data_IF_457235753053
#
_entry.id   IF_457235753053
#
_cell.length_a   1.000
_cell.length_b   1.000
_cell.length_c   1.000
_cell.angle_alpha   90.00
_cell.angle_beta   90.00
_cell.angle_gamma   90.00
#
_symmetry.space_group_name_H-M   'P 1'
#
loop_
_entity.id
_entity.type
_entity.pdbx_description
1 polymer ?
#
# COMPACT_ATOMS: atom_id res chain seq x y z
N UNK A 1 55.71 -47.98 25.18
CA UNK A 1 54.93 -48.49 25.49
C UNK A 1 53.88 -47.91 26.57
N UNK A 2 53.07 -48.00 26.35
CA UNK A 2 52.01 -48.18 25.47
C UNK A 2 50.98 -47.09 25.60
N UNK A 3 50.16 -46.47 24.69
CA UNK A 3 49.06 -46.77 24.22
C UNK A 3 47.93 -48.03 24.69
N UNK A 4 46.74 -46.79 25.26
CA UNK A 4 45.70 -47.51 25.47
C UNK A 4 45.01 -46.52 25.41
N UNK A 5 43.65 -46.58 24.53
CA UNK A 5 42.33 -45.97 23.99
C UNK A 5 41.60 -46.10 25.03
N UNK A 6 40.76 -45.23 25.59
CA UNK A 6 38.98 -45.83 25.98
C UNK A 6 37.67 -45.59 25.01
N UNK A 7 37.33 -46.45 25.16
CA UNK A 7 36.17 -46.67 24.05
C UNK A 7 34.66 -46.14 24.64
N UNK A 8 33.68 -45.72 23.39
CA UNK A 8 32.26 -45.04 24.19
C UNK A 8 31.67 -46.91 24.35
N UNK A 9 30.89 -46.61 25.19
CA UNK A 9 29.56 -47.69 25.22
C UNK A 9 28.15 -46.81 25.43
N UNK A 10 27.05 -46.46 24.62
CA UNK A 10 25.91 -46.56 25.15
C UNK A 10 24.86 -47.26 25.73
N UNK A 11 24.06 -47.30 26.76
CA UNK A 11 23.34 -47.93 27.61
C UNK A 11 21.73 -47.45 27.77
N UNK A 12 21.11 -47.84 26.72
CA UNK A 12 19.61 -47.44 26.68
C UNK A 12 18.61 -48.47 27.99
N UNK A 13 17.86 -48.26 28.17
CA UNK A 13 16.93 -49.14 28.84
C UNK A 13 15.22 -48.51 29.25
N UNK A 14 14.46 -48.98 28.24
CA UNK A 14 13.04 -48.57 28.49
C UNK A 14 12.70 -49.44 29.35
N UNK A 15 11.37 -48.96 30.30
CA UNK A 15 10.09 -50.13 30.49
C UNK A 15 9.17 -49.62 31.24
N UNK A 16 7.51 -49.50 30.26
CA UNK A 16 6.52 -48.81 30.61
C UNK A 16 5.51 -49.48 31.49
N UNK A 17 4.28 -48.90 31.80
CA UNK A 17 3.52 -49.30 31.84
C UNK A 17 2.57 -48.69 32.68
N UNK A 18 1.50 -47.99 32.66
CA UNK A 18 -0.16 -47.22 32.94
C UNK A 18 -0.97 -49.00 33.14
N UNK A 19 -2.13 -48.38 34.06
CA UNK A 19 -3.08 -47.38 33.55
C UNK A 19 -4.53 -46.74 35.25
N UNK A 20 -4.81 -45.46 35.44
CA UNK A 20 -6.22 -45.50 35.54
C UNK A 20 -6.59 -44.76 35.43
N UNK A 21 -7.68 -44.41 33.72
CA UNK A 21 -8.64 -43.24 33.63
C UNK A 21 -9.97 -43.22 34.86
N UNK A 22 -10.32 -42.22 35.09
CA UNK A 22 -11.51 -41.39 34.44
C UNK A 22 -12.08 -40.83 35.87
N UNK A 23 -12.79 -39.52 35.02
CA UNK A 23 -14.10 -38.92 35.73
C UNK A 23 -14.35 -37.39 35.74
N UNK A 24 -14.59 -36.82 34.35
CA UNK A 24 -15.31 -35.62 34.50
C UNK A 24 -16.69 -36.26 34.12
N UNK A 25 -18.22 -35.36 34.74
CA UNK A 25 -19.13 -34.73 33.60
C UNK A 25 -18.95 -33.57 34.54
N UNK A 26 -18.94 -32.16 33.41
CA UNK A 26 -20.43 -31.28 33.10
C UNK A 26 -20.85 -31.13 34.38
N UNK A 27 -21.43 -29.64 34.26
CA UNK A 27 -22.67 -28.62 33.40
C UNK A 27 -22.41 -27.43 34.21
N UNK A 28 -22.26 -25.98 32.94
CA UNK A 28 -23.06 -25.00 32.90
C UNK A 28 -23.23 -24.24 34.19
N UNK A 29 -23.01 -22.80 33.77
CA UNK A 29 -23.83 -21.77 33.43
C UNK A 29 -23.39 -20.41 33.55
N UNK A 30 -23.16 -19.36 32.03
CA UNK A 30 -22.49 -18.25 32.32
C UNK A 30 -23.39 -16.81 32.90
N UNK A 31 -22.75 -16.01 31.99
CA UNK A 31 -23.18 -15.42 31.01
C UNK A 31 -21.94 -14.44 30.42
N UNK A 32 -21.77 -14.06 29.51
CA UNK A 32 -20.95 -12.99 28.34
C UNK A 32 -20.90 -11.48 29.21
N UNK A 33 -19.06 -10.85 29.33
CA UNK A 33 -19.19 -9.84 29.37
C UNK A 33 -18.56 -9.34 28.14
N UNK A 34 -19.31 -8.55 27.14
CA UNK A 34 -19.00 -8.17 26.24
C UNK A 34 -18.56 -6.72 26.45
N UNK A 35 -16.68 -7.09 26.82
CA UNK A 35 -16.21 -5.44 26.66
C UNK A 35 -15.77 -5.02 24.82
N UNK A 36 -16.40 -4.32 24.47
CA UNK A 36 -16.80 -3.64 23.53
C UNK A 36 -15.49 -2.22 24.11
N UNK A 37 -14.50 -2.75 23.64
CA UNK A 37 -13.02 -1.70 23.18
C UNK A 37 -13.66 -0.74 22.35
N UNK A 38 -14.50 0.26 22.28
CA UNK A 38 -14.68 1.01 21.80
C UNK A 38 -13.45 2.02 21.69
N UNK A 39 -12.26 1.51 21.47
CA UNK A 39 -11.31 2.19 20.79
C UNK A 39 -11.92 3.17 19.59
N UNK A 40 -12.13 4.66 20.00
CA UNK A 40 -12.04 5.83 19.42
C UNK A 40 -10.86 6.04 18.81
N UNK A 41 -10.65 5.54 18.27
CA UNK A 41 -9.19 5.81 17.17
C UNK A 41 -10.34 7.69 16.35
N UNK A 42 -10.21 8.46 17.18
CA UNK A 42 -9.93 9.52 16.46
C UNK A 42 -8.28 9.61 15.89
N UNK A 43 -8.31 9.13 14.15
CA UNK A 43 -7.42 9.29 13.48
C UNK A 43 -8.34 10.92 13.49
N UNK A 44 -7.18 11.91 13.74
CA UNK A 44 -7.06 13.09 13.15
C UNK A 44 -6.47 12.79 12.10
N UNK A 45 -7.09 12.83 10.95
CA UNK A 45 -6.67 13.25 9.84
C UNK A 45 -7.01 14.47 9.42
N UNK A 46 -6.27 15.14 9.45
CA UNK A 46 -6.78 16.97 8.61
C UNK A 46 -6.64 16.04 7.22
N UNK A 47 -8.12 16.18 7.28
CA UNK A 47 -8.73 15.82 5.82
C UNK A 47 -8.64 17.14 5.26
N UNK A 48 -7.53 16.94 4.61
CA UNK A 48 -6.91 18.18 3.54
C UNK A 48 -7.95 17.99 2.37
N UNK A 49 -9.01 17.50 2.22
CA UNK A 49 -9.82 17.72 1.50
C UNK A 49 -10.68 19.16 1.20
N UNK A 50 -11.12 19.20 -0.03
CA UNK A 50 -10.97 20.79 -0.41
C UNK A 50 -12.64 20.25 -0.06
N UNK A 51 -13.25 21.46 0.82
CA UNK A 51 -14.69 21.90 1.19
C UNK A 51 -15.85 21.11 0.18
N UNK A 52 -16.79 20.61 -0.08
CA UNK A 52 -18.08 20.51 -0.84
C UNK A 52 -18.08 21.15 -1.53
N UNK A 53 -18.33 21.99 -2.67
CA UNK A 53 -18.80 23.03 -3.30
C UNK A 53 -17.51 23.79 -3.38
N UNK A 54 -16.08 23.99 -3.37
CA UNK A 54 -14.98 25.02 -3.75
C UNK A 54 -15.17 25.61 -5.06
N UNK A 55 -15.95 24.19 -6.17
CA UNK A 55 -15.80 24.92 -7.78
C UNK A 55 -16.92 25.80 -7.50
N UNK A 56 -18.18 25.88 -6.41
CA UNK A 56 -19.40 27.18 -6.63
C UNK A 56 -19.05 28.10 -5.89
N UNK A 57 -17.92 28.37 -5.14
CA UNK A 57 -17.25 29.58 -5.02
C UNK A 57 -16.82 30.59 -6.19
N UNK A 58 -17.07 31.51 -6.57
CA UNK A 58 -16.95 32.72 -7.52
C UNK A 58 -15.32 33.19 -6.97
N UNK A 59 -15.29 33.67 -8.23
CA UNK A 59 -13.98 34.31 -8.10
C UNK A 59 -13.37 34.47 -7.07
N UNK A 60 -13.77 35.17 -6.15
CA UNK A 60 -12.91 35.52 -5.00
C UNK A 60 -12.67 34.72 -3.74
N UNK A 61 -13.72 33.59 -3.94
CA UNK A 61 -13.43 32.52 -3.24
C UNK A 61 -12.55 31.05 -3.11
N UNK A 62 -12.62 31.41 -4.76
CA UNK A 62 -11.34 30.42 -5.26
C UNK A 62 -9.72 30.84 -5.27
N UNK A 63 -10.46 31.95 -5.42
CA UNK A 63 -8.48 33.30 -4.23
C UNK A 63 -8.06 33.28 -3.30
N UNK A 64 -9.41 33.07 -2.46
CA UNK A 64 -8.79 32.74 -0.88
C UNK A 64 -8.88 31.01 -0.94
N UNK A 65 -9.31 30.25 -1.15
CA UNK A 65 -8.86 28.94 -1.28
C UNK A 65 -7.01 28.36 -1.62
N UNK A 66 -6.99 28.82 -3.20
CA UNK A 66 -5.56 29.38 -2.93
C UNK A 66 -4.43 29.79 -2.22
N UNK A 67 -5.01 30.92 -1.46
CA UNK A 67 -4.12 31.44 -0.53
C UNK A 67 -3.91 30.98 0.59
N UNK A 68 -5.26 29.97 1.10
CA UNK A 68 -4.90 29.28 2.36
C UNK A 68 -4.05 28.05 2.08
N UNK A 69 -4.26 27.39 0.81
CA UNK A 69 -3.31 26.18 0.28
C UNK A 69 -1.79 26.94 -0.02
N UNK A 70 -1.53 27.90 0.07
CA UNK A 70 -0.53 28.35 -0.27
C UNK A 70 0.20 28.73 1.11
N UNK A 71 -0.43 29.46 2.00
CA UNK A 71 0.07 29.61 3.63
C UNK A 71 0.21 28.33 4.03
N UNK A 72 -0.44 27.14 4.38
CA UNK A 72 -0.18 25.78 4.19
C UNK A 72 0.96 25.30 4.00
N UNK A 73 1.29 25.66 2.64
CA UNK A 73 2.70 24.82 2.37
C UNK A 73 3.50 25.66 2.60
N UNK A 74 3.27 26.96 3.19
CA UNK A 74 4.43 28.03 3.43
C UNK A 74 4.98 27.56 4.93
N UNK A 75 4.05 27.14 5.78
CA UNK A 75 4.06 26.69 7.16
C UNK A 75 5.30 25.20 7.15
N UNK A 76 3.80 24.22 6.21
CA UNK A 76 5.00 22.93 6.11
C UNK A 76 6.15 23.12 5.73
N UNK A 77 6.90 23.47 4.83
CA UNK A 77 8.19 24.21 4.52
C UNK A 77 9.14 24.83 5.74
N UNK A 78 8.30 25.70 6.37
CA UNK A 78 8.78 26.41 7.66
C UNK A 78 9.44 25.43 9.06
N UNK A 79 8.05 24.36 8.75
CA UNK A 79 8.12 23.36 9.66
C UNK A 79 9.05 22.45 10.13
N UNK A 80 9.40 21.96 8.58
CA UNK A 80 10.22 21.14 8.05
C UNK A 80 11.91 21.54 8.58
N UNK A 81 12.07 23.21 8.09
CA UNK A 81 13.33 23.79 8.24
C UNK A 81 13.63 23.51 9.71
N UNK A 82 12.22 24.24 10.34
CA UNK A 82 13.22 24.23 12.30
C UNK A 82 13.33 22.84 12.90
N UNK A 83 12.77 21.70 11.99
CA UNK A 83 12.88 20.21 12.06
C UNK A 83 13.95 20.14 12.08
N UNK A 84 14.60 19.95 10.93
CA UNK A 84 15.82 20.23 10.68
C UNK A 84 16.75 20.75 11.39
N UNK A 85 17.27 21.61 11.84
CA UNK A 85 17.68 22.42 12.70
C UNK A 85 17.63 22.45 13.94
N UNK A 86 16.24 21.74 14.61
CA UNK A 86 16.82 21.16 15.93
C UNK A 86 17.34 19.98 16.21
N UNK A 87 17.11 18.52 14.86
CA UNK A 87 17.56 17.69 14.91
C UNK A 87 18.95 17.79 14.77
N UNK A 88 19.72 18.65 14.34
CA UNK A 88 20.76 19.27 13.72
C UNK A 88 21.39 19.57 15.03
N UNK A 89 20.95 20.26 15.80
CA UNK A 89 21.18 20.90 17.26
C UNK A 89 21.71 19.77 18.81
N UNK A 90 20.62 18.66 18.17
CA UNK A 90 20.14 17.76 19.22
C UNK A 90 21.55 16.89 18.94
N UNK A 91 21.55 16.58 17.46
CA UNK A 91 23.17 15.71 17.15
C UNK A 91 24.08 16.63 17.44
N UNK A 92 24.30 17.35 17.39
CA UNK A 92 26.01 18.48 17.92
C UNK A 92 25.69 17.97 19.36
N UNK A 93 24.87 18.27 20.08
CA UNK A 93 25.04 17.76 21.75
C UNK A 93 25.16 16.34 21.95
N UNK A 94 24.61 15.49 21.52
CA UNK A 94 25.34 14.46 21.40
C UNK A 94 26.46 13.45 20.83
N UNK A 95 26.87 14.47 20.06
CA UNK A 95 28.44 13.95 19.46
C UNK A 95 29.66 14.91 20.80
N UNK A 96 29.07 16.14 21.31
CA UNK A 96 30.23 16.67 22.40
C UNK A 96 30.29 15.99 23.09
N UNK A 97 29.50 14.76 24.09
CA UNK A 97 29.68 13.71 24.60
C UNK A 97 31.22 12.92 24.38
N UNK A 98 30.82 12.79 22.99
CA UNK A 98 31.37 10.82 22.62
C UNK A 98 32.99 11.27 22.37
N UNK A 99 33.78 10.17 22.58
CA UNK A 99 34.95 9.82 21.89
C UNK A 99 35.00 10.20 20.51
N UNK A 100 36.49 10.77 19.81
CA UNK A 100 36.44 10.89 18.45
C UNK A 100 36.03 9.71 17.57
N UNK A 101 36.79 8.30 18.07
CA UNK A 101 36.24 6.94 17.53
C UNK A 101 34.67 6.29 17.60
N UNK A 102 34.35 7.02 18.34
CA UNK A 102 32.42 6.40 18.71
C UNK A 102 31.85 7.54 17.67
N UNK A 103 32.10 8.77 17.80
CA UNK A 103 31.98 9.77 17.04
C UNK A 103 31.90 9.42 14.71
N UNK A 104 33.18 8.63 14.79
CA UNK A 104 33.38 8.45 13.65
C UNK A 104 32.34 7.13 12.99
N UNK A 105 32.16 6.27 13.77
CA UNK A 105 31.22 4.77 14.15
C UNK A 105 29.92 4.80 14.40
N UNK A 106 29.43 5.92 14.44
CA UNK A 106 28.15 6.78 14.87
C UNK A 106 27.62 7.25 13.60
N UNK A 107 28.28 8.16 12.87
CA UNK A 107 28.53 9.24 11.76
C UNK A 107 28.45 8.23 10.80
N UNK A 108 29.27 7.27 10.71
CA UNK A 108 29.43 5.76 9.17
C UNK A 108 27.77 5.05 9.58
N UNK A 109 27.53 4.87 10.96
CA UNK A 109 26.14 4.42 10.55
C UNK A 109 25.08 5.11 10.61
N UNK A 110 24.63 6.04 10.64
CA UNK A 110 23.91 7.50 10.52
C UNK A 110 24.07 7.73 9.03
N UNK A 111 25.10 7.72 8.25
CA UNK A 111 25.10 8.03 6.98
C UNK A 111 24.33 6.73 6.46
N UNK A 112 25.10 5.80 6.81
CA UNK A 112 24.59 4.33 5.80
C UNK A 112 23.13 4.32 5.56
N UNK A 113 22.36 4.92 7.42
CA UNK A 113 20.80 4.20 7.57
C UNK A 113 20.11 5.69 6.63
N UNK A 114 20.42 6.83 6.50
CA UNK A 114 20.05 7.94 5.76
C UNK A 114 20.20 7.09 4.07
N UNK A 115 21.35 6.91 3.31
CA UNK A 115 21.32 6.45 2.63
C UNK A 115 20.29 5.02 2.06
N UNK A 116 19.86 4.36 2.94
CA UNK A 116 19.11 3.41 2.71
C UNK A 116 17.72 3.71 2.71
N UNK A 117 17.42 4.44 3.87
CA UNK A 117 16.07 5.14 4.22
C UNK A 117 15.82 6.26 2.59
N UNK A 118 16.54 7.12 2.29
CA UNK A 118 16.43 7.76 0.99
C UNK A 118 16.51 6.97 -0.06
N UNK A 119 16.54 6.09 -0.75
CA UNK A 119 16.59 4.95 -1.77
C UNK A 119 15.63 4.28 -1.33
N UNK A 120 14.86 3.90 -0.29
CA UNK A 120 13.35 3.13 0.03
C UNK A 120 12.68 4.50 -0.19
N UNK A 121 12.57 5.81 0.46
CA UNK A 121 11.14 6.40 0.28
C UNK A 121 11.36 7.23 -0.99
N UNK A 122 12.21 7.22 -1.99
CA UNK A 122 12.55 7.30 -3.25
C UNK A 122 12.00 5.83 -4.16
N UNK A 123 12.08 4.92 -3.45
CA UNK A 123 11.19 4.24 -4.54
C UNK A 123 9.69 4.03 -3.81
N UNK A 124 9.33 4.46 -2.56
CA UNK A 124 7.78 4.44 -2.49
C UNK A 124 6.93 5.75 -3.22
N UNK A 125 7.57 6.76 -3.25
CA UNK A 125 7.34 7.93 -3.77
C UNK A 125 6.33 7.54 -5.30
N UNK A 126 7.99 7.04 -6.16
CA UNK A 126 7.94 6.95 -7.35
C UNK A 126 6.58 5.75 -7.41
N UNK A 127 6.64 5.22 -6.69
CA UNK A 127 5.44 3.71 -6.54
C UNK A 127 4.08 4.30 -6.81
N UNK A 128 3.85 5.01 -5.38
CA UNK A 128 2.63 5.41 -4.74
C UNK A 128 2.20 6.69 -5.88
N UNK A 129 3.14 7.75 -6.12
CA UNK A 129 2.90 8.59 -7.54
C UNK A 129 2.50 8.22 -9.31
N UNK A 130 2.85 6.98 -9.63
CA UNK A 130 2.51 5.96 -10.46
C UNK A 130 0.98 5.80 -10.54
N UNK A 131 0.60 4.93 -9.38
CA UNK A 131 -0.30 4.80 -8.66
C UNK A 131 -1.37 5.57 -8.42
N UNK A 132 -1.03 6.39 -8.22
CA UNK A 132 -1.94 8.03 -7.92
C UNK A 132 -2.54 8.38 -9.78
N UNK A 133 -1.52 8.27 -10.70
CA UNK A 133 -1.42 8.59 -12.12
C UNK A 133 -2.27 7.86 -12.51
N UNK A 134 -2.43 6.66 -11.96
CA UNK A 134 -2.82 5.61 -12.95
C UNK A 134 -4.49 5.95 -13.23
N UNK A 135 -4.78 5.91 -14.73
CA UNK A 135 -6.28 6.52 -15.10
C UNK A 135 -6.43 7.67 -15.26
N UNK A 136 -5.40 8.50 -14.03
CA UNK A 136 -5.38 10.11 -14.29
C UNK A 136 -5.27 10.57 -16.08
N UNK A 137 -3.39 9.74 -15.93
CA UNK A 137 -2.46 10.72 -17.24
C UNK A 137 -2.26 9.10 -17.91
N UNK A 138 -1.84 9.30 -19.59
CA UNK A 138 -2.14 8.75 -20.28
C UNK A 138 -0.74 7.16 -20.44
N UNK A 139 -0.02 8.09 -19.70
CA UNK A 139 1.08 7.30 -19.39
C UNK A 139 1.59 7.76 -17.68
N UNK A 140 0.99 6.89 -16.99
CA UNK A 140 1.59 7.19 -15.48
C UNK A 140 3.21 7.63 -15.12
N UNK A 141 3.91 6.87 -15.99
CA UNK A 141 5.51 7.41 -15.79
C UNK A 141 5.56 8.67 -16.37
N UNK A 142 4.44 9.55 -16.68
CA UNK A 142 4.53 11.33 -17.13
C UNK A 142 4.81 11.73 -15.61
N UNK A 143 3.83 11.60 -14.87
CA UNK A 143 4.12 11.85 -13.43
C UNK A 143 5.85 12.29 -13.05
N UNK A 144 6.23 11.26 -13.42
CA UNK A 144 7.71 11.60 -12.92
C UNK A 144 8.62 12.28 -13.28
N UNK A 145 8.09 12.53 -14.85
CA UNK A 145 9.17 13.46 -15.78
C UNK A 145 8.58 15.02 -15.34
N UNK A 146 7.57 15.26 -14.83
CA UNK A 146 6.84 16.66 -14.87
C UNK A 146 6.77 17.36 -13.53
N UNK A 147 6.64 16.05 -12.23
CA UNK A 147 6.56 16.26 -10.96
C UNK A 147 7.86 16.52 -10.22
N UNK A 148 8.24 17.44 -9.25
CA UNK A 148 9.51 16.90 -8.01
C UNK A 148 9.25 16.14 -7.04
N UNK A 149 9.42 14.89 -6.73
CA UNK A 149 9.52 14.52 -5.81
C UNK A 149 10.15 13.97 -4.80
N UNK A 150 10.77 15.64 -4.42
CA UNK A 150 11.34 15.93 -3.50
C UNK A 150 10.21 17.16 -2.57
N UNK A 151 9.38 17.40 -3.42
CA UNK A 151 8.25 18.14 -3.01
C UNK A 151 7.32 17.45 -1.75
N UNK A 152 7.24 16.14 -2.18
CA UNK A 152 6.67 14.95 -1.20
C UNK A 152 7.50 14.42 0.28
N UNK A 153 6.54 14.50 0.82
CA UNK A 153 7.36 13.52 1.98
C UNK A 153 6.99 11.90 2.31
N UNK A 154 8.14 10.95 2.90
CA UNK A 154 7.22 9.68 3.48
C UNK A 154 7.63 9.48 4.70
N UNK A 155 6.01 9.66 5.59
CA UNK A 155 6.45 9.47 7.15
C UNK A 155 7.53 8.08 7.42
N UNK A 156 7.47 8.17 8.70
CA UNK A 156 8.12 7.17 9.26
C UNK A 156 7.80 5.86 9.21
N UNK A 157 6.51 5.93 8.97
CA UNK A 157 5.50 4.37 8.93
C UNK A 157 5.64 4.10 7.44
N UNK A 158 6.21 4.95 6.80
CA UNK A 158 6.28 4.67 5.18
C UNK A 158 5.15 5.22 4.18
N UNK A 159 4.16 6.13 4.66
CA UNK A 159 3.30 6.14 3.64
C UNK A 159 2.97 7.86 2.64
N UNK A 160 2.84 7.73 1.81
CA UNK A 160 2.59 9.30 1.47
C UNK A 160 1.10 10.22 1.91
N UNK A 161 0.68 11.43 1.69
CA UNK A 161 -0.50 11.80 1.53
C UNK A 161 -0.83 11.92 0.11
N UNK A 162 -1.72 11.19 -0.09
CA UNK A 162 -2.81 10.76 -1.25
C UNK A 162 -3.47 11.68 -1.69
N UNK A 163 -3.84 12.68 -0.89
CA UNK A 163 -4.44 13.60 -1.31
C UNK A 163 -3.41 14.93 -2.12
N UNK A 164 -2.07 14.92 -1.24
CA UNK A 164 -1.34 16.38 -1.82
C UNK A 164 -0.80 15.66 -3.13
N UNK A 165 -0.58 14.16 -3.60
CA UNK A 165 -0.01 13.52 -4.72
C UNK A 165 -1.53 13.90 -5.58
N UNK A 166 -2.81 13.31 -5.30
CA UNK A 166 -3.72 14.13 -6.31
C UNK A 166 -3.94 15.59 -6.58
N UNK A 167 -3.87 16.25 -5.95
CA UNK A 167 -3.88 17.42 -6.21
C UNK A 167 -2.63 18.37 -6.99
N UNK A 168 -1.51 17.66 -6.69
CA UNK A 168 -0.17 18.02 -7.98
C UNK A 168 -0.59 17.22 -8.73
N UNK A 169 -1.20 16.45 -8.95
CA UNK A 169 -1.82 15.29 -10.01
C UNK A 169 -2.76 16.28 -11.65
N UNK A 170 -3.94 16.68 -10.84
CA UNK A 170 -4.58 17.78 -11.27
C UNK A 170 -4.37 19.35 -11.72
N UNK A 171 -3.36 19.49 -11.06
CA UNK A 171 -2.87 20.67 -11.34
C UNK A 171 -1.56 20.92 -12.18
N UNK A 172 -1.35 19.11 -12.76
CA UNK A 172 -0.13 19.19 -13.37
C UNK A 172 -1.33 18.78 -15.06
N UNK A 173 -2.46 17.95 -14.95
CA UNK A 173 -3.66 18.15 -15.63
C UNK A 173 -3.97 19.33 -16.20
N UNK A 174 -4.00 20.42 -15.57
CA UNK A 174 -4.70 21.77 -15.53
C UNK A 174 -3.93 22.36 -16.80
N UNK A 175 -2.94 22.37 -16.60
CA UNK A 175 -1.21 23.12 -17.05
C UNK A 175 -1.11 22.10 -18.52
N UNK A 176 -0.96 20.68 -18.20
CA UNK A 176 -0.63 20.06 -19.27
C UNK A 176 -1.80 19.63 -19.74
N UNK A 177 -2.93 19.16 -20.46
CA UNK A 177 -4.17 19.02 -20.49
C UNK A 177 -4.28 17.63 -21.60
N UNK A 178 -2.69 17.63 -22.51
CA UNK A 178 -2.60 16.50 -23.30
C UNK A 178 -2.06 15.21 -22.91
N UNK A 179 -1.71 15.10 -21.47
CA UNK A 179 -1.12 13.87 -20.47
C UNK A 179 -2.46 13.18 -20.43
N UNK A 180 -3.39 13.90 -20.29
CA UNK A 180 -4.90 12.92 -20.26
C UNK A 180 -5.14 11.95 -20.38
N UNK A 181 -5.66 11.05 -19.45
CA UNK A 181 -5.66 9.62 -20.29
C UNK A 181 -7.05 9.67 -21.07
N UNK A 182 -7.36 9.53 -22.50
CA UNK A 182 -8.39 9.78 -22.76
C UNK A 182 -9.06 8.59 -22.62
N UNK A 183 -10.01 8.80 -21.66
CA UNK A 183 -10.85 7.84 -21.44
C UNK A 183 -11.02 6.39 -21.64
N UNK A 184 -10.60 5.33 -21.31
CA UNK A 184 -10.72 4.11 -21.27
C UNK A 184 -10.00 3.76 -19.95
N UNK A 185 -10.64 3.08 -19.24
CA UNK A 185 -11.10 2.52 -18.08
C UNK A 185 -9.78 1.23 -18.21
N UNK A 186 -8.87 1.26 -17.44
CA UNK A 186 -7.97 -0.10 -17.83
C UNK A 186 -8.15 -1.01 -17.17
N UNK A 187 -9.42 -1.93 -17.75
CA UNK A 187 -9.55 -2.95 -17.73
C UNK A 187 -8.31 -3.88 -17.38
N UNK A 188 -7.60 -4.28 -15.86
CA UNK A 188 -6.93 -5.01 -16.03
C UNK A 188 -7.65 -6.60 -16.33
N UNK A 189 -7.47 -7.32 -17.00
CA UNK A 189 -8.11 -8.45 -17.68
C UNK A 189 -7.48 -9.73 -16.73
N UNK A 190 -7.64 -9.63 -14.95
CA UNK A 190 -7.09 -10.73 -14.67
C UNK A 190 -7.26 -12.00 -14.85
N UNK A 191 -7.38 -12.48 -15.94
CA UNK A 191 -7.03 -14.19 -16.04
C UNK A 191 -7.07 -14.02 -17.53
N UNK A 192 -6.46 -15.15 -18.00
CA UNK A 192 -6.27 -15.93 -19.45
C UNK A 192 -7.59 -16.12 -20.14
N UNK A 193 -7.57 -15.66 -21.03
CA UNK A 193 -9.48 -15.35 -21.49
C UNK A 193 -9.93 -16.85 -21.20
N UNK A 194 -11.05 -16.92 -20.13
CA UNK A 194 -12.26 -17.50 -20.51
C UNK A 194 -13.03 -17.74 -21.32
N UNK A 195 -13.00 -18.27 -22.01
CA UNK A 195 -13.74 -17.82 -23.52
C UNK A 195 -15.20 -17.66 -23.60
N UNK A 196 -15.89 -16.35 -23.54
CA UNK A 196 -17.19 -16.16 -23.22
C UNK A 196 -18.18 -17.48 -23.43
N UNK A 197 -19.25 -17.57 -22.53
CA UNK A 197 -19.62 -18.63 -22.86
C UNK A 197 -20.94 -18.46 -23.72
N UNK A 198 -21.06 -19.07 -24.53
CA UNK A 198 -21.31 -19.45 -26.22
C UNK A 198 -22.98 -19.70 -25.78
N UNK A 199 -23.40 -18.71 -25.70
CA UNK A 199 -25.37 -18.78 -25.72
C UNK A 199 -25.69 -20.34 -26.46
N UNK A 200 -26.72 -20.86 -25.82
CA UNK A 200 -27.30 -22.33 -26.07
C UNK A 200 -28.24 -21.66 -26.77
N UNK A 201 -28.61 -22.92 -27.88
CA UNK A 201 -30.10 -22.56 -28.98
C UNK A 201 -30.55 -23.14 -28.53
N UNK A 202 -32.20 -22.55 -28.36
CA UNK A 202 -33.06 -23.19 -27.97
C UNK A 202 -34.12 -24.29 -28.87
N UNK A 203 -34.76 -24.91 -28.95
CA UNK A 203 -35.58 -25.70 -29.69
C UNK A 203 -36.13 -25.06 -30.68
N UNK A 204 -36.58 -23.42 -30.41
CA UNK A 204 -37.03 -22.79 -31.21
C UNK A 204 -36.22 -22.24 -32.48
N UNK A 205 -34.80 -22.05 -32.03
CA UNK A 205 -33.73 -21.80 -32.35
C UNK A 205 -33.18 -22.59 -33.70
N UNK A 206 -33.22 -23.89 -33.51
CA UNK A 206 -33.07 -25.42 -33.77
C UNK A 206 -34.21 -25.23 -35.22
N UNK A 207 -34.98 -25.35 -34.98
CA UNK A 207 -36.41 -25.08 -36.12
C UNK A 207 -36.24 -24.15 -37.12
N UNK A 208 -35.45 -23.28 -37.07
CA UNK A 208 -35.20 -21.76 -37.89
C UNK A 208 -33.99 -22.61 -38.64
N UNK A 209 -32.77 -22.98 -38.36
CA UNK A 209 -31.76 -23.29 -38.91
C UNK A 209 -31.98 -24.58 -40.04
N UNK A 210 -30.79 -24.46 -41.08
CA UNK A 210 -30.44 -25.68 -41.70
C UNK A 210 -30.26 -26.86 -40.97
N UNK A 211 -30.62 -28.17 -41.26
CA UNK A 211 -30.24 -29.19 -40.91
C UNK A 211 -28.77 -29.25 -40.85
N UNK A 212 -27.81 -28.63 -41.64
CA UNK A 212 -26.25 -28.83 -41.47
C UNK A 212 -25.48 -27.69 -40.74
N UNK A 213 -26.60 -26.86 -40.44
CA UNK A 213 -26.43 -25.86 -39.24
C UNK A 213 -27.03 -26.54 -37.65
N UNK A 214 -27.99 -27.26 -37.86
CA UNK A 214 -28.40 -28.26 -36.93
C UNK A 214 -27.02 -28.96 -35.99
N UNK A 215 -26.44 -29.86 -37.24
CA UNK A 215 -25.62 -30.68 -36.99
C UNK A 215 -24.18 -30.47 -36.73
N UNK A 216 -24.07 -29.00 -36.86
CA UNK A 216 -22.60 -28.10 -36.48
C UNK A 216 -23.19 -27.52 -34.76
N UNK A 217 -24.38 -27.32 -34.34
CA UNK A 217 -24.68 -26.96 -33.24
C UNK A 217 -24.46 -28.26 -32.37
N UNK A 218 -24.39 -29.29 -32.63
CA UNK A 218 -24.27 -30.74 -32.06
C UNK A 218 -23.19 -30.93 -31.85
N UNK A 219 -22.41 -30.51 -32.49
CA UNK A 219 -21.03 -31.06 -32.49
C UNK A 219 -20.53 -29.66 -31.56
N UNK A 220 -20.85 -28.85 -31.66
CA UNK A 220 -20.39 -27.92 -30.96
C UNK A 220 -20.82 -27.50 -29.31
N UNK A 221 -21.31 -28.13 -29.49
CA UNK A 221 -22.33 -28.71 -27.90
C UNK A 221 -23.01 -27.44 -27.69
N UNK A 222 -23.43 -26.77 -28.35
CA UNK A 222 -24.18 -25.41 -28.29
C UNK A 222 -25.95 -25.78 -28.24
N UNK A 223 -26.20 -26.73 -28.26
CA UNK A 223 -28.09 -26.83 -28.09
C UNK A 223 -28.33 -27.46 -26.61
N UNK A 224 -29.42 -26.45 -26.16
CA UNK A 224 -30.22 -26.83 -24.80
C UNK A 224 -30.42 -28.46 -24.80
N UNK A 225 -30.27 -28.88 -23.64
CA UNK A 225 -30.43 -30.19 -24.39
C UNK A 225 -31.77 -30.62 -22.81
#
# INVERSE_FOLDING_TARGET
MADTTVTVTEDTDEQQHGPDESQQPDDQHGPAGDEQNHDDSESGGDDDADPEGADQLGDPGKKALASMKAERNAAKKQAKELQKQLDQIRAEQERANKSPDEQAIDAAKAEARAEALEKANARILRSELKAAATGKLRDPSDALAFLDLSEFEVDDDGNVDADELADALDDLLTRKPHLAAQGGTASFDSARGKPKPRKKLSKADLEKMTPAEVTKAYREGRVDT
#
